data_IF_279443248577
#
_entry.id   IF_279443248577
#
_cell.length_a   1.000
_cell.length_b   1.000
_cell.length_c   1.000
_cell.angle_alpha   90.00
_cell.angle_beta   90.00
_cell.angle_gamma   90.00
#
_symmetry.space_group_name_H-M   'P 1'
#
loop_
_entity.id
_entity.type
_entity.pdbx_description
1 polymer ?
#
# COMPACT_ATOMS: atom_id res chain seq x y z
N UNK A 1 -12.04 -9.12 -19.06
CA UNK A 1 -11.99 -8.07 -18.93
C UNK A 1 -10.97 -7.78 -17.67
N UNK A 2 -10.00 -8.90 -16.79
CA UNK A 2 -8.61 -9.00 -16.36
C UNK A 2 -7.81 -7.72 -17.56
N UNK A 3 -8.06 -8.39 -18.11
CA UNK A 3 -6.54 -7.15 -19.22
C UNK A 3 -6.82 -6.20 -19.48
N UNK A 4 -8.12 -5.64 -19.43
CA UNK A 4 -8.56 -4.11 -18.85
C UNK A 4 -7.82 -3.31 -18.10
N UNK A 5 -7.80 -4.14 -16.86
CA UNK A 5 -7.51 -3.70 -15.45
C UNK A 5 -5.89 -3.85 -15.86
N UNK A 6 -5.38 -4.27 -16.30
CA UNK A 6 -3.56 -4.57 -16.19
C UNK A 6 -3.11 -3.08 -17.06
N UNK A 7 -3.43 -2.92 -18.22
CA UNK A 7 -3.63 -1.97 -18.62
C UNK A 7 -3.95 -0.36 -17.99
N UNK A 8 -5.35 -0.47 -17.69
CA UNK A 8 -5.64 0.43 -16.51
C UNK A 8 -4.65 0.67 -15.66
N UNK A 9 -3.79 -0.27 -14.66
CA UNK A 9 -2.97 -0.21 -13.66
C UNK A 9 -2.06 0.81 -14.40
N UNK A 10 -1.28 0.33 -15.13
CA UNK A 10 -0.25 1.29 -16.28
C UNK A 10 -0.24 2.89 -16.50
N UNK A 11 -1.56 2.41 -16.93
CA UNK A 11 -1.79 4.48 -17.00
C UNK A 11 -2.40 5.19 -15.89
N UNK A 12 -2.87 4.34 -14.81
CA UNK A 12 -3.05 5.02 -13.35
C UNK A 12 -1.65 5.08 -12.50
N UNK A 13 -1.00 4.29 -12.94
CA UNK A 13 0.57 4.43 -12.66
C UNK A 13 1.24 5.36 -12.86
N UNK A 14 1.13 5.81 -14.19
CA UNK A 14 1.35 7.48 -14.64
C UNK A 14 0.80 8.65 -14.65
N UNK A 15 -0.48 8.49 -14.22
CA UNK A 15 -1.45 9.64 -14.01
C UNK A 15 -1.12 9.95 -12.63
N UNK A 16 -0.82 9.13 -11.57
CA UNK A 16 -0.48 8.65 -10.09
C UNK A 16 0.60 9.59 -9.89
N UNK A 17 1.34 9.46 -10.55
CA UNK A 17 2.94 9.56 -10.43
C UNK A 17 2.42 11.08 -10.56
N UNK A 18 2.10 11.83 -11.87
CA UNK A 18 2.06 12.82 -12.19
C UNK A 18 0.95 13.83 -11.35
N UNK A 19 0.13 13.15 -10.65
CA UNK A 19 -0.45 14.10 -9.50
C UNK A 19 -0.16 14.10 -8.14
N UNK A 20 1.15 13.17 -8.01
CA UNK A 20 1.64 13.61 -7.07
C UNK A 20 3.06 14.60 -6.81
N UNK A 21 3.55 14.56 -8.45
CA UNK A 21 4.03 15.44 -8.83
C UNK A 21 3.47 16.49 -8.54
N UNK A 22 2.26 17.24 -9.20
CA UNK A 22 1.82 18.06 -9.21
C UNK A 22 0.89 18.56 -7.67
N UNK A 23 0.66 17.83 -6.92
CA UNK A 23 0.21 18.21 -5.57
C UNK A 23 0.45 16.68 -4.43
N UNK A 24 1.55 17.24 -4.05
CA UNK A 24 2.22 16.61 -3.14
C UNK A 24 1.45 16.66 -1.68
N UNK A 25 0.84 17.54 -1.37
CA UNK A 25 -0.28 17.91 -0.11
C UNK A 25 -1.26 17.08 -0.29
N UNK A 26 -1.58 16.43 -1.01
CA UNK A 26 -2.84 15.74 -1.08
C UNK A 26 -2.57 14.22 -0.32
N UNK A 27 -2.74 13.33 0.45
CA UNK A 27 -2.81 12.08 0.86
C UNK A 27 -3.76 11.48 0.11
N UNK A 28 -4.70 11.97 -0.53
CA UNK A 28 -5.67 11.28 -1.28
C UNK A 28 -4.86 10.60 -2.75
N UNK A 29 -4.14 11.03 -3.32
CA UNK A 29 -3.40 10.93 -4.32
C UNK A 29 -1.88 9.31 -3.71
N UNK A 30 -1.85 9.59 -3.16
CA UNK A 30 -0.76 8.24 -2.00
C UNK A 30 -1.16 7.40 -1.59
N UNK A 31 -2.67 7.52 -0.91
CA UNK A 31 -3.93 6.27 -0.55
C UNK A 31 -4.14 6.04 -1.97
N UNK A 32 -4.85 6.47 -2.69
CA UNK A 32 -4.78 6.01 -4.27
C UNK A 32 -3.80 5.17 -5.13
N UNK A 33 -2.82 5.81 -5.09
CA UNK A 33 -1.58 4.91 -5.34
C UNK A 33 -0.90 3.66 -4.80
N UNK A 34 -1.34 3.78 -3.56
CA UNK A 34 -0.92 2.34 -2.41
C UNK A 34 -2.45 1.39 -2.63
N UNK A 35 -3.52 1.63 -3.39
CA UNK A 35 -4.95 1.21 -3.28
C UNK A 35 -4.22 0.22 -4.86
N UNK A 36 -4.12 0.79 -5.59
CA UNK A 36 -3.67 0.09 -7.21
C UNK A 36 -2.93 -0.63 -7.01
N UNK A 37 -1.71 -0.43 -6.44
CA UNK A 37 -0.26 -1.40 -6.23
C UNK A 37 -0.68 -2.80 -5.19
N UNK A 38 -1.94 -2.56 -4.24
CA UNK A 38 -2.36 -3.58 -3.95
C UNK A 38 -3.11 -4.80 -4.82
N UNK A 39 -4.43 -3.94 -6.16
CA UNK A 39 -4.79 -4.75 -6.94
C UNK A 39 -3.65 -5.25 -7.53
N UNK A 40 -2.40 -4.77 -7.83
CA UNK A 40 -1.51 -5.26 -8.81
C UNK A 40 -0.39 -6.62 -7.76
N UNK A 41 -1.26 -7.19 -6.91
CA UNK A 41 -0.24 -8.02 -5.98
C UNK A 41 0.90 -7.26 -5.55
N UNK A 42 1.50 -5.82 -5.77
CA UNK A 42 2.60 -5.26 -5.59
C UNK A 42 2.72 -4.73 -4.07
N UNK A 43 2.59 -5.43 -2.98
CA UNK A 43 2.66 -4.94 -1.82
C UNK A 43 3.49 -4.20 -1.19
N UNK A 44 4.79 -4.89 -1.92
CA UNK A 44 5.86 -3.52 -1.32
C UNK A 44 6.14 -2.37 -1.90
N UNK A 45 5.66 -2.04 -3.18
CA UNK A 45 5.52 -0.90 -3.82
C UNK A 45 4.44 -0.23 -3.07
N UNK A 46 3.64 -0.62 -2.96
CA UNK A 46 2.29 0.07 -2.41
C UNK A 46 2.54 0.45 -0.64
N UNK A 47 3.85 -0.76 -0.22
CA UNK A 47 4.86 -0.07 1.47
C UNK A 47 5.12 1.32 0.89
N UNK A 48 5.96 1.39 0.14
CA UNK A 48 6.87 1.74 -0.42
C UNK A 48 6.52 3.24 -0.22
N UNK A 49 5.29 3.40 -1.40
CA UNK A 49 4.28 4.29 -1.93
C UNK A 49 3.36 5.54 -0.75
N UNK A 50 2.81 4.64 0.23
CA UNK A 50 2.46 5.39 1.69
C UNK A 50 3.19 5.68 2.49
N UNK A 51 4.78 5.19 2.81
CA UNK A 51 5.98 5.35 3.64
C UNK A 51 5.77 7.33 3.06
N UNK A 52 6.33 6.79 1.85
CA UNK A 52 6.42 8.22 0.82
C UNK A 52 5.51 9.44 1.36
N UNK A 53 3.99 8.70 1.16
CA UNK A 53 3.09 9.68 1.63
C UNK A 53 2.84 9.98 3.22
N UNK A 54 3.50 9.05 3.72
CA UNK A 54 3.39 10.02 5.22
C UNK A 54 4.48 11.13 5.47
N UNK A 55 5.65 10.72 4.74
CA UNK A 55 6.29 11.86 4.82
C UNK A 55 6.05 13.09 4.11
N UNK A 56 5.72 13.19 3.27
CA UNK A 56 5.13 14.30 2.20
C UNK A 56 4.20 15.40 3.25
N UNK A 57 3.11 14.18 3.68
CA UNK A 57 1.75 14.40 4.53
C UNK A 57 1.34 13.75 5.48
N UNK A 58 2.44 14.50 6.52
CA UNK A 58 2.48 14.44 7.99
C UNK A 58 0.94 14.53 8.75
N UNK A 59 0.58 15.54 8.23
CA UNK A 59 -0.44 16.10 9.22
C UNK A 59 -2.22 15.31 8.99
N UNK A 60 -2.27 14.69 7.85
CA UNK A 60 -3.54 13.99 7.32
C UNK A 60 -3.39 12.42 8.00
N UNK A 61 -4.54 12.30 8.54
CA UNK A 61 -4.39 10.85 9.16
C UNK A 61 -4.92 9.98 8.09
N UNK A 62 -5.66 10.46 7.30
CA UNK A 62 -6.11 9.01 6.43
C UNK A 62 -4.85 8.01 5.62
N UNK A 63 -3.67 9.27 5.62
CA UNK A 63 -2.34 8.29 5.02
C UNK A 63 -2.05 7.18 5.79
N UNK A 64 -2.09 7.52 7.23
CA UNK A 64 -1.64 6.88 8.43
C UNK A 64 -2.15 5.66 8.46
N UNK A 65 -3.83 5.54 8.55
CA UNK A 65 -4.76 4.79 8.22
C UNK A 65 -4.57 3.68 7.60
N UNK A 66 -4.16 4.11 6.26
CA UNK A 66 -3.96 3.02 5.03
C UNK A 66 -3.08 2.35 5.27
N UNK A 67 -1.51 3.15 5.37
CA UNK A 67 -0.56 2.76 5.89
C UNK A 67 -0.82 1.58 7.08
N UNK A 68 -0.92 1.52 8.05
CA UNK A 68 -1.47 0.73 9.23
C UNK A 68 -1.97 -0.32 8.19
N UNK A 69 -3.50 -0.22 7.63
CA UNK A 69 -3.96 -1.84 7.08
C UNK A 69 -3.20 -1.99 6.08
N UNK A 70 -2.53 -1.51 5.02
CA UNK A 70 -0.99 -2.11 3.78
C UNK A 70 -0.46 -2.96 5.06
N UNK A 71 -0.11 -2.00 6.13
CA UNK A 71 1.08 -3.18 7.15
C UNK A 71 0.38 -4.30 7.51
N UNK A 72 -0.88 -4.40 7.87
CA UNK A 72 -1.68 -5.45 8.57
C UNK A 72 -1.93 -6.39 7.56
N UNK A 73 -2.30 -6.11 6.10
CA UNK A 73 -2.75 -6.83 4.84
C UNK A 73 -1.27 -7.95 4.45
N UNK A 74 -0.47 -7.26 4.74
CA UNK A 74 1.05 -7.79 4.08
C UNK A 74 1.29 -8.62 5.80
N UNK A 75 1.24 -8.25 6.64
CA UNK A 75 1.80 -9.43 7.65
C UNK A 75 1.10 -10.55 8.20
N UNK A 76 -0.42 -10.16 7.76
CA UNK A 76 -1.90 -11.23 7.16
C UNK A 76 -1.38 -12.75 6.08
N UNK A 77 -0.38 -11.96 5.12
CA UNK A 77 -0.22 -12.65 3.72
C UNK A 77 1.16 -13.28 4.43
N UNK A 78 1.67 -12.66 5.38
CA UNK A 78 2.83 -13.34 5.53
C UNK A 78 3.15 -14.21 7.09
N UNK A 79 2.34 -14.17 7.67
CA UNK A 79 2.06 -14.96 8.94
C UNK A 79 1.64 -16.57 8.10
N UNK A 80 2.33 -17.37 8.72
CA UNK A 80 2.31 -18.81 8.77
C UNK A 80 0.86 -18.52 9.72
N UNK A 81 0.33 -19.66 9.18
CA UNK A 81 -0.80 -20.22 10.90
C UNK A 81 -0.53 -20.33 11.92
N UNK A 82 -0.93 -19.92 12.87
CA UNK A 82 -0.71 -19.65 14.66
C UNK A 82 -0.36 -21.37 14.81
N UNK A 83 -1.09 -22.18 14.08
CA UNK A 83 -0.82 -23.73 14.33
C UNK A 83 0.49 -24.01 13.97
N UNK A 84 1.34 -23.35 12.86
CA UNK A 84 2.86 -24.14 13.05
C UNK A 84 4.24 -23.31 13.90
N UNK A 85 3.09 -22.01 14.36
CA UNK A 85 4.49 -21.33 15.17
C UNK A 85 4.02 -22.05 16.68
N UNK A 86 4.90 -23.05 16.28
CA UNK A 86 5.11 -23.87 18.02
C UNK A 86 6.24 -22.96 19.23
N UNK A 87 4.80 -22.58 19.92
CA UNK A 87 5.41 -21.80 21.32
C UNK A 87 6.42 -22.59 22.18
N UNK A 88 7.57 -22.76 21.85
CA UNK A 88 8.84 -22.79 22.60
C UNK A 88 8.87 -21.68 23.94
N UNK A 89 7.71 -21.70 24.24
CA UNK A 89 7.88 -21.40 25.71
C UNK A 89 7.87 -22.62 26.53
N UNK A 90 9.46 -23.04 26.81
CA UNK A 90 9.57 -24.05 27.94
C UNK A 90 10.81 -24.20 28.30
N UNK A 91 11.01 -24.14 29.56
CA UNK A 91 11.70 -24.34 30.47
C UNK A 91 13.16 -23.12 30.72
#
# INVERSE_FOLDING_TARGET
>A
MEEVKRDAIKKDRQLMKSSRERNPKQPLCWIASARLEEQAEEMEAAWQLIQKGCEECPNSEEVWLEACRIAIADARRSSPNPNEAGCKFGA
#
